data_IF_437563711097
#
_entry.id   IF_437563711097
#
_cell.length_a   1.000
_cell.length_b   1.000
_cell.length_c   1.000
_cell.angle_alpha   90.00
_cell.angle_beta   90.00
_cell.angle_gamma   90.00
#
_symmetry.space_group_name_H-M   'P 1'
#
loop_
_entity.id
_entity.type
_entity.pdbx_description
1 polymer ?
#
# COMPACT_ATOMS: atom_id res chain seq x y z
N UNK A 1 9.39 -9.47 8.26
CA UNK A 1 7.62 -9.80 8.25
C UNK A 1 7.03 -10.05 6.57
N UNK A 2 6.55 -8.80 6.15
CA UNK A 2 6.01 -9.05 4.63
C UNK A 2 6.47 -10.16 3.56
N UNK A 3 7.82 -10.19 3.25
CA UNK A 3 8.39 -11.75 3.00
C UNK A 3 7.92 -13.13 3.40
N UNK A 4 7.63 -12.90 4.76
CA UNK A 4 7.57 -14.35 5.82
C UNK A 4 5.98 -14.24 5.17
N UNK A 5 4.53 -13.45 5.25
CA UNK A 5 3.57 -13.55 4.96
C UNK A 5 3.47 -13.85 3.32
N UNK A 6 4.36 -13.27 2.17
CA UNK A 6 4.03 -13.62 1.08
C UNK A 6 4.49 -15.15 0.62
N UNK A 7 5.78 -16.01 1.31
CA UNK A 7 6.23 -16.67 1.17
C UNK A 7 4.83 -17.91 1.79
N UNK A 8 3.68 -17.70 3.10
CA UNK A 8 2.78 -18.43 2.96
C UNK A 8 1.76 -18.48 2.61
N UNK A 9 1.65 -17.74 0.85
CA UNK A 9 0.62 -18.18 0.63
C UNK A 9 0.79 -19.45 -0.37
N UNK A 10 -0.50 -20.37 0.00
CA UNK A 10 -0.03 -21.64 -0.59
C UNK A 10 -1.13 -21.96 -1.89
N UNK A 11 -1.65 -21.16 -2.43
CA UNK A 11 -1.72 -21.16 -4.34
C UNK A 11 -0.87 -20.90 -4.78
N UNK A 12 -0.39 -21.89 -5.47
CA UNK A 12 0.57 -21.94 -6.74
C UNK A 12 0.47 -20.58 -7.52
N UNK A 13 -0.18 -20.57 -8.11
CA UNK A 13 -0.35 -19.46 -9.23
C UNK A 13 -0.48 -18.47 -8.65
N UNK A 14 -1.02 -17.76 -7.23
CA UNK A 14 -1.30 -16.86 -6.35
C UNK A 14 0.74 -16.36 -6.15
N UNK A 15 0.82 -17.60 -5.36
CA UNK A 15 2.37 -17.55 -5.12
C UNK A 15 3.67 -17.11 -6.21
N UNK A 16 3.30 -17.36 -7.84
CA UNK A 16 4.51 -17.16 -8.45
C UNK A 16 4.08 -16.28 -9.08
N UNK A 17 2.73 -15.22 -9.31
CA UNK A 17 2.54 -13.95 -9.74
C UNK A 17 2.65 -12.81 -8.39
N UNK A 18 2.67 -13.19 -6.80
CA UNK A 18 3.35 -13.11 -6.15
C UNK A 18 4.55 -12.31 -6.47
N UNK A 19 5.07 -14.00 -6.28
CA UNK A 19 6.89 -13.97 -6.84
C UNK A 19 7.84 -13.06 -7.83
N UNK A 20 6.79 -12.99 -9.20
CA UNK A 20 7.16 -12.10 -10.08
C UNK A 20 7.22 -10.35 -9.47
N UNK A 21 6.24 -10.15 -8.29
CA UNK A 21 6.61 -8.68 -8.58
C UNK A 21 7.78 -8.73 -6.93
N UNK A 22 7.85 -9.84 -6.49
CA UNK A 22 9.18 -9.73 -5.51
C UNK A 22 10.22 -9.77 -6.23
N UNK A 23 10.29 -10.66 -7.49
CA UNK A 23 12.08 -10.91 -8.01
C UNK A 23 11.98 -9.07 -8.95
N UNK A 24 11.28 -8.09 -8.91
CA UNK A 24 11.26 -6.88 -9.68
C UNK A 24 11.86 -5.79 -8.48
N UNK A 25 13.40 -6.35 -8.81
CA UNK A 25 14.10 -5.48 -6.82
C UNK A 25 13.97 -3.94 -7.25
N UNK A 26 13.83 -3.30 -8.35
CA UNK A 26 14.10 -1.99 -8.79
C UNK A 26 12.26 -1.39 -8.19
N UNK A 27 11.03 -2.54 -8.58
CA UNK A 27 9.36 -2.05 -7.82
C UNK A 27 9.90 -2.10 -6.67
N UNK A 28 10.33 -3.10 -6.02
CA UNK A 28 10.52 -3.73 -4.52
C UNK A 28 10.75 -2.24 -3.61
N UNK A 29 12.53 -1.88 -4.42
CA UNK A 29 13.08 -0.73 -3.85
C UNK A 29 12.27 0.56 -4.03
N UNK A 30 11.51 0.72 -4.37
CA UNK A 30 10.20 1.81 -4.87
C UNK A 30 9.16 1.67 -3.74
N UNK A 31 8.83 0.46 -3.30
CA UNK A 31 7.38 -0.12 -3.13
C UNK A 31 8.08 0.24 -1.23
N UNK A 32 9.62 0.31 -0.81
CA UNK A 32 9.60 0.01 0.30
C UNK A 32 9.81 2.21 0.68
N UNK A 33 9.86 3.10 -0.09
CA UNK A 33 9.79 4.08 0.19
C UNK A 33 9.30 5.04 -0.30
N UNK A 34 8.00 4.60 -0.92
CA UNK A 34 6.89 5.21 -1.98
C UNK A 34 6.12 5.40 -0.31
N UNK A 35 5.88 6.77 -0.18
CA UNK A 35 4.18 7.08 0.83
C UNK A 35 2.73 6.27 0.05
N UNK A 36 2.02 6.16 1.19
CA UNK A 36 0.83 5.23 0.80
C UNK A 36 -0.15 6.56 0.19
N UNK A 37 -0.33 7.76 0.44
CA UNK A 37 -0.75 8.85 0.01
C UNK A 37 -0.33 10.44 0.23
N UNK A 38 -0.40 11.24 -0.79
CA UNK A 38 -0.13 12.51 -0.70
C UNK A 38 -0.12 13.53 0.93
N UNK A 39 -1.77 12.70 1.40
CA UNK A 39 -1.50 13.91 2.40
C UNK A 39 -2.11 12.58 3.02
N UNK A 40 -2.74 13.15 4.95
CA UNK A 40 -3.64 12.07 5.59
C UNK A 40 -2.96 10.45 6.39
N UNK A 41 -3.14 9.95 5.68
CA UNK A 41 -2.76 8.14 6.26
C UNK A 41 -1.48 7.75 5.22
N UNK A 42 -0.82 7.72 6.52
CA UNK A 42 0.68 7.14 5.71
C UNK A 42 1.68 7.64 4.70
N UNK A 43 1.18 9.62 4.73
CA UNK A 43 2.04 10.26 3.85
C UNK A 43 3.25 10.54 4.12
N UNK A 44 4.10 9.63 4.76
CA UNK A 44 5.73 9.61 4.68
C UNK A 44 6.50 8.84 3.68
N UNK A 45 7.88 9.09 3.77
CA UNK A 45 8.66 7.73 3.22
C UNK A 45 8.54 6.15 3.60
N UNK A 46 8.35 5.19 2.69
CA UNK A 46 8.06 4.32 3.41
C UNK A 46 6.31 3.70 3.92
N UNK A 47 5.60 4.83 3.96
CA UNK A 47 4.35 4.37 4.51
C UNK A 47 3.54 3.34 3.67
N UNK A 48 3.95 3.39 2.57
CA UNK A 48 3.11 2.39 1.50
C UNK A 48 3.08 1.02 1.99
N UNK A 49 4.34 0.49 2.05
CA UNK A 49 5.08 -0.69 3.06
C UNK A 49 4.17 -0.56 4.58
N UNK A 50 4.50 0.13 5.21
CA UNK A 50 3.83 0.00 6.71
C UNK A 50 2.39 -0.11 6.80
N UNK A 51 1.67 0.41 5.50
CA UNK A 51 0.25 0.25 5.33
C UNK A 51 -0.32 -0.68 5.04
N UNK A 52 0.64 -1.18 4.29
CA UNK A 52 0.35 -2.85 3.20
C UNK A 52 0.63 -3.85 4.48
N UNK A 53 1.84 -3.89 5.32
CA UNK A 53 1.86 -4.29 6.66
C UNK A 53 0.93 -4.42 7.46
N UNK A 54 0.34 -3.76 7.97
CA UNK A 54 -0.84 -3.34 8.50
C UNK A 54 -1.90 -3.87 8.53
N UNK A 55 -2.66 -4.10 6.99
CA UNK A 55 -3.71 -4.31 6.65
C UNK A 55 -3.45 -5.66 6.63
N UNK A 56 -2.27 -6.32 6.10
CA UNK A 56 -1.90 -7.66 6.11
C UNK A 56 -2.21 -8.20 7.54
N UNK A 57 -1.71 -8.03 8.76
CA UNK A 57 -1.95 -8.10 9.96
C UNK A 57 -3.41 -8.17 10.56
N UNK A 58 -3.87 -7.03 10.15
CA UNK A 58 -5.27 -7.04 10.04
C UNK A 58 -6.12 -8.52 9.51
N UNK A 59 -6.10 -7.99 8.29
CA UNK A 59 -6.42 -9.24 7.56
C UNK A 59 -6.27 -10.83 7.90
N UNK A 60 -5.32 -11.12 8.13
CA UNK A 60 -4.45 -12.29 8.79
C UNK A 60 -4.82 -12.60 10.50
N UNK A 61 -5.53 -11.84 11.01
CA UNK A 61 -6.61 -12.20 12.53
C UNK A 61 -7.61 -12.34 11.75
N UNK A 62 -8.55 -11.42 11.22
CA UNK A 62 -9.88 -11.28 10.61
C UNK A 62 -10.52 -12.76 9.34
N UNK A 63 -9.38 -12.94 8.52
CA UNK A 63 -9.98 -14.02 8.09
C UNK A 63 -10.14 -15.21 8.80
N UNK A 64 -9.72 -15.85 9.89
CA UNK A 64 -9.72 -16.60 10.80
C UNK A 64 -11.21 -16.12 11.27
N UNK A 65 -12.12 -15.54 11.57
CA UNK A 65 -13.44 -15.93 12.20
C UNK A 65 -14.41 -15.85 11.18
N UNK A 66 -13.79 -16.10 9.74
CA UNK A 66 -14.51 -15.97 8.26
C UNK A 66 -14.62 -17.64 7.46
N UNK A 67 -14.98 -18.91 7.83
CA UNK A 67 -14.70 -20.19 7.08
C UNK A 67 -15.21 -19.89 5.77
N UNK A 68 -14.54 -20.02 4.73
CA UNK A 68 -15.08 -19.44 3.11
C UNK A 68 -14.24 -18.45 2.92
N UNK A 69 -13.32 -17.57 3.49
CA UNK A 69 -12.70 -16.23 2.83
C UNK A 69 -11.52 -16.85 2.20
N UNK A 70 -11.26 -16.73 1.08
CA UNK A 70 -9.89 -17.30 1.07
C UNK A 70 -8.40 -16.11 1.07
N UNK A 71 -8.06 -16.71 2.17
CA UNK A 71 -6.75 -16.07 2.55
C UNK A 71 -5.79 -15.40 1.71
N UNK A 72 -5.41 -16.19 0.90
CA UNK A 72 -4.12 -16.13 -0.44
C UNK A 72 -4.76 -15.06 -1.00
N UNK A 73 -5.95 -15.05 -1.32
CA UNK A 73 -6.70 -14.00 -2.33
C UNK A 73 -6.31 -12.42 -1.49
N UNK A 74 -7.17 -12.44 -0.02
CA UNK A 74 -7.13 -11.21 0.46
C UNK A 74 -5.76 -10.67 0.61
N UNK A 75 -4.79 -11.60 1.35
CA UNK A 75 -3.25 -11.33 1.52
C UNK A 75 -2.83 -10.67 0.41
N UNK A 76 -2.86 -11.11 -1.25
CA UNK A 76 -2.15 -10.97 -2.78
C UNK A 76 -2.98 -9.62 -2.94
N UNK A 77 -4.64 -9.84 -2.65
CA UNK A 77 -5.20 -7.97 -2.89
C UNK A 77 -4.75 -7.15 -1.65
N UNK A 78 -4.46 -7.54 -0.96
CA UNK A 78 -3.65 -6.16 0.01
C UNK A 78 -2.37 -5.97 -0.45
N UNK A 79 -1.65 -6.96 -0.88
CA UNK A 79 -0.14 -6.52 -1.08
C UNK A 79 -0.01 -5.74 -2.78
N UNK A 80 -0.98 -6.15 -3.63
CA UNK A 80 -1.11 -5.24 -4.96
C UNK A 80 -1.81 -4.48 -5.56
N UNK A 81 -2.93 -3.65 -4.33
CA UNK A 81 -3.94 -3.16 -4.24
C UNK A 81 -3.34 -1.46 -4.71
N UNK A 82 -2.20 -0.84 -4.19
CA UNK A 82 -1.94 0.40 -4.33
C UNK A 82 -0.10 -0.03 -4.71
N UNK A 83 0.50 -1.27 -5.12
CA UNK A 83 1.55 -1.37 -5.57
C UNK A 83 1.75 -0.06 -6.82
N UNK A 84 1.10 0.13 -7.85
CA UNK A 84 1.60 1.50 -8.46
C UNK A 84 1.65 2.94 -8.34
N UNK A 85 1.41 2.60 -6.51
CA UNK A 85 1.80 4.25 -6.29
C UNK A 85 3.16 4.53 -6.20
N UNK A 86 3.78 3.24 -6.38
CA UNK A 86 5.60 3.54 -6.72
C UNK A 86 6.06 4.17 -7.96
N UNK A 87 4.95 4.32 -8.81
CA UNK A 87 4.89 4.71 -10.35
C UNK A 87 4.07 6.39 -10.60
N UNK A 88 3.00 6.21 -9.72
CA UNK A 88 2.00 7.42 -9.55
C UNK A 88 2.47 8.61 -8.86
N UNK A 89 3.02 8.07 -7.79
CA UNK A 89 3.38 9.08 -7.02
C UNK A 89 5.20 9.75 -7.31
N UNK A 90 5.58 11.03 -6.89
CA UNK A 90 6.51 11.35 -7.11
C UNK A 90 6.98 11.84 -6.11
N UNK A 91 8.66 11.16 -4.99
CA UNK A 91 8.78 11.37 -3.50
C UNK A 91 10.31 11.53 -3.10
N UNK A 92 10.98 12.04 -4.35
CA UNK A 92 12.47 12.43 -4.10
C UNK A 92 12.33 13.80 -3.41
N UNK A 93 11.87 14.62 -3.94
CA UNK A 93 12.23 16.05 -3.21
C UNK A 93 11.13 16.51 -2.38
N UNK A 94 10.04 16.17 -2.96
CA UNK A 94 8.73 16.92 -2.39
C UNK A 94 7.48 15.29 -2.73
N UNK A 95 6.53 15.40 -1.76
CA UNK A 95 5.76 14.63 -2.67
C UNK A 95 4.29 15.29 -3.51
N UNK A 96 4.44 14.42 -4.66
CA UNK A 96 3.97 15.09 -6.09
C UNK A 96 3.29 13.86 -6.90
N UNK A 97 2.36 13.89 -7.72
CA UNK A 97 2.31 13.04 -8.84
C UNK A 97 3.06 12.80 -10.24
N UNK A 98 3.29 11.67 -10.64
CA UNK A 98 3.61 11.85 -11.81
C UNK A 98 2.50 12.02 -13.00
N UNK A 99 3.07 12.12 -14.68
CA UNK A 99 2.21 12.45 -15.38
C UNK A 99 1.04 11.49 -15.33
N UNK A 100 1.84 10.40 -15.52
CA UNK A 100 1.05 9.34 -15.85
C UNK A 100 0.15 8.62 -14.51
N UNK A 101 0.61 9.41 -13.23
CA UNK A 101 -0.46 9.22 -12.13
C UNK A 101 -1.70 10.25 -11.97
N UNK A 102 -1.20 11.28 -13.17
CA UNK A 102 -2.55 12.09 -13.20
C UNK A 102 -3.68 11.96 -13.92
N UNK A 103 -2.93 10.91 -15.28
CA UNK A 103 -3.65 10.64 -16.42
C UNK A 103 -4.32 9.32 -16.15
N UNK A 104 -3.91 8.64 -15.33
CA UNK A 104 -4.10 6.87 -15.43
C UNK A 104 -4.40 6.50 -14.15
N UNK A 105 -3.50 7.10 -12.89
CA UNK A 105 -3.75 6.43 -11.52
C UNK A 105 -3.19 4.96 -10.95
N UNK A 106 -3.15 4.80 -9.83
CA UNK A 106 -2.57 3.63 -9.33
C UNK A 106 -3.38 2.79 -9.57
N UNK A 107 -5.32 2.85 -9.19
CA UNK A 107 -6.06 1.15 -9.39
C UNK A 107 -5.92 1.11 -10.88
N UNK A 108 -5.89 1.75 -11.74
CA UNK A 108 -5.92 0.77 -13.15
C UNK A 108 -4.85 0.52 -13.57
N UNK A 109 -3.42 1.19 -13.05
CA UNK A 109 -1.85 0.83 -13.49
C UNK A 109 -2.11 -0.66 -12.57
N UNK A 110 -1.78 -0.79 -11.44
CA UNK A 110 -2.02 -1.90 -10.78
C UNK A 110 -2.89 -3.08 -11.23
N UNK A 111 -4.06 -3.21 -11.72
CA UNK A 111 -4.56 -3.72 -12.70
C UNK A 111 -4.13 -3.96 -13.80
N UNK A 112 -3.66 -3.23 -14.31
CA UNK A 112 -2.37 -3.31 -15.77
C UNK A 112 -1.46 -4.40 -15.46
N UNK A 113 -0.42 -4.47 -14.44
CA UNK A 113 1.07 -4.93 -13.87
C UNK A 113 0.50 -6.06 -13.93
N UNK A 114 -0.54 -6.06 -13.56
CA UNK A 114 -1.07 -7.89 -12.77
C UNK A 114 -1.40 -8.47 -14.02
N UNK A 115 -1.94 -8.22 -14.97
CA UNK A 115 -1.84 -8.76 -16.31
C UNK A 115 -0.27 -9.16 -17.51
N UNK A 116 0.49 -7.99 -17.05
CA UNK A 116 2.05 -8.34 -17.77
C UNK A 116 2.68 -9.19 -16.06
N UNK A 117 2.70 -9.35 -15.43
CA UNK A 117 3.50 -10.04 -14.32
C UNK A 117 2.72 -11.57 -14.44
N UNK A 118 1.41 -11.70 -14.55
CA UNK A 118 0.75 -12.95 -14.78
C UNK A 118 1.84 -13.75 -16.05
N UNK A 119 1.82 -12.97 -17.20
CA UNK A 119 2.49 -13.57 -18.11
C UNK A 119 4.10 -13.80 -17.60
N UNK A 120 4.78 -13.08 -17.21
CA UNK A 120 6.05 -13.28 -16.12
C UNK A 120 6.75 -14.37 -15.52
N UNK A 121 5.45 -14.94 -14.84
CA UNK A 121 5.16 -15.98 -13.44
C UNK A 121 4.55 -17.03 -14.56
N UNK A 122 3.55 -17.41 -15.62
CA UNK A 122 3.60 -18.39 -16.65
C UNK A 122 5.15 -18.68 -17.13
N UNK A 123 5.80 -17.93 -17.27
CA UNK A 123 7.26 -18.17 -17.80
C UNK A 123 7.67 -19.46 -17.06
N UNK A 124 7.87 -18.74 -15.82
CA UNK A 124 8.84 -19.17 -14.81
C UNK A 124 7.71 -20.96 -14.45
N UNK A 125 6.27 -20.47 -14.45
CA UNK A 125 5.70 -22.02 -13.80
C UNK A 125 5.72 -23.06 -15.01
N UNK A 126 6.04 -22.48 -16.31
CA UNK A 126 5.84 -24.01 -17.01
C UNK A 126 4.61 -24.05 -17.76
N UNK A 127 3.34 -23.18 -16.93
CA UNK A 127 1.80 -23.64 -17.35
C UNK A 127 1.25 -22.08 -17.48
N UNK A 128 0.22 -22.23 -17.85
CA UNK A 128 -1.11 -20.80 -18.14
C UNK A 128 -1.65 -20.59 -16.81
N UNK A 129 -1.42 -19.50 -16.19
CA UNK A 129 -2.34 -18.91 -14.84
C UNK A 129 -3.72 -19.01 -15.62
N UNK A 130 -4.89 -19.34 -14.35
CA UNK A 130 -6.37 -19.37 -15.12
C UNK A 130 -6.75 -17.74 -14.81
N UNK A 131 -7.22 -17.53 -16.04
CA UNK A 131 -7.58 -16.42 -16.46
C UNK A 131 -8.85 -15.42 -15.74
N UNK A 132 -9.18 -16.46 -14.85
CA UNK A 132 -10.14 -16.26 -14.02
C UNK A 132 -9.69 -15.42 -12.72
N UNK A 133 -8.82 -16.49 -11.97
CA UNK A 133 -7.66 -16.23 -11.17
C UNK A 133 -7.24 -14.51 -11.37
N UNK A 134 -6.80 -14.05 -12.80
CA UNK A 134 -6.35 -13.06 -12.71
C UNK A 134 -7.08 -12.12 -12.93
N UNK A 135 -8.58 -12.29 -13.28
CA UNK A 135 -9.55 -11.66 -13.35
C UNK A 135 -10.60 -10.87 -11.96
N UNK A 136 -10.15 -11.79 -11.31
CA UNK A 136 -10.49 -11.98 -9.75
C UNK A 136 -9.38 -10.65 -8.83
N UNK A 137 -8.13 -11.21 -8.81
CA UNK A 137 -7.34 -10.29 -8.30
C UNK A 137 -7.28 -8.88 -8.95
N UNK A 138 -7.16 -8.82 -10.51
CA UNK A 138 -7.87 -7.43 -10.62
C UNK A 138 -9.02 -6.76 -10.46
N UNK A 139 -9.95 -7.58 -9.97
CA UNK A 139 -11.50 -6.65 -9.96
C UNK A 139 -11.28 -6.83 -8.27
N UNK A 140 -10.48 -7.26 -7.04
CA UNK A 140 -9.93 -6.97 -6.11
C UNK A 140 -9.34 -5.35 -6.30
N UNK A 141 -8.01 -5.22 -7.25
CA UNK A 141 -7.58 -3.91 -6.73
C UNK A 141 -8.73 -2.91 -7.90
N UNK A 142 -9.53 -3.03 -8.72
CA UNK A 142 -10.26 -1.96 -9.41
C UNK A 142 -11.26 -1.90 -8.52
N UNK A 143 -11.83 -2.49 -7.48
CA UNK A 143 -12.96 -2.06 -6.40
C UNK A 143 -12.54 -1.78 -4.98
N UNK A 144 -11.26 -1.90 -4.35
CA UNK A 144 -10.71 -1.52 -2.85
C UNK A 144 -11.30 -0.41 -2.61
N UNK A 145 -11.55 0.69 -3.28
CA UNK A 145 -12.14 1.77 -3.13
C UNK A 145 -14.01 2.08 -3.22
N UNK A 146 -14.25 0.88 -2.81
CA UNK A 146 -15.84 1.17 -2.84
C UNK A 146 -16.49 1.57 -4.23
N UNK A 147 -16.55 2.40 -3.80
CA UNK A 147 -17.55 3.52 -4.86
C UNK A 147 -16.57 4.46 -5.50
N UNK A 148 -17.80 4.86 -7.43
CA UNK A 148 -17.06 5.51 -8.03
C UNK A 148 -16.58 6.90 -7.04
N UNK A 149 -17.59 7.17 -6.38
CA UNK A 149 -17.39 8.69 -5.58
C UNK A 149 -16.27 8.40 -4.59
N UNK A 150 -15.57 7.58 -4.72
CA UNK A 150 -14.11 7.62 -4.21
C UNK A 150 -12.94 7.22 -5.05
N UNK A 151 -13.09 6.78 -6.15
CA UNK A 151 -12.46 6.89 -7.52
C UNK A 151 -11.95 5.43 -7.69
N UNK A 152 -13.40 4.50 -7.57
CA UNK A 152 -13.74 3.52 -7.60
C UNK A 152 -13.73 2.71 -8.86
N UNK A 153 -13.08 2.03 -9.89
CA UNK A 153 -14.03 1.90 -11.20
C UNK A 153 -15.11 0.79 -11.58
N UNK A 154 -14.77 -0.30 -10.20
CA UNK A 154 -15.52 -1.16 -9.97
C UNK A 154 -16.05 -1.10 -8.16
N UNK A 155 -17.51 -1.56 -7.62
CA UNK A 155 -17.84 -1.95 -6.77
C UNK A 155 -17.52 -3.46 -6.17
N UNK A 156 -16.62 -3.59 -4.97
CA UNK A 156 -16.54 -4.79 -4.44
C UNK A 156 -17.46 -6.13 -4.83
N UNK A 157 -17.49 -6.90 -5.36
CA UNK A 157 -18.31 -8.26 -5.89
C UNK A 157 -18.09 -9.53 -5.51
N UNK A 158 -16.97 -9.61 -4.43
CA UNK A 158 -16.34 -10.94 -4.15
C UNK A 158 -15.93 -11.05 -2.28
N UNK A 159 -16.53 -11.62 -1.86
CA UNK A 159 -16.06 -12.39 -0.45
C UNK A 159 -14.74 -10.98 -0.03
N UNK A 160 -13.86 -11.63 -0.91
CA UNK A 160 -12.08 -11.57 -0.35
C UNK A 160 -12.38 -9.58 -1.21
N UNK A 161 -12.74 -9.43 -2.22
CA UNK A 161 -12.99 -7.89 -2.41
C UNK A 161 -13.07 -7.14 -1.26
N UNK A 162 -14.54 -7.31 -0.66
CA UNK A 162 -15.66 -6.49 0.10
C UNK A 162 -14.44 -6.58 1.79
N UNK A 163 -13.69 -8.30 1.72
CA UNK A 163 -12.88 -7.47 2.89
C UNK A 163 -11.44 -6.78 2.85
N UNK A 164 -10.69 -6.48 1.31
CA UNK A 164 -10.08 -5.89 1.38
C UNK A 164 -10.54 -4.57 1.21
N UNK A 165 -11.33 -3.83 0.72
CA UNK A 165 -11.91 -3.03 1.03
C UNK A 165 -12.08 -2.42 2.06
N UNK A 166 -13.25 -3.04 3.27
CA UNK A 166 -13.09 -2.96 4.60
C UNK A 166 -11.94 -3.07 5.06
N UNK A 167 -10.74 -3.35 5.26
CA UNK A 167 -9.68 -3.61 5.46
C UNK A 167 -8.67 -2.73 5.58
N UNK A 168 -8.93 -1.72 3.96
CA UNK A 168 -7.86 -0.65 3.63
C UNK A 168 -8.96 0.58 4.30
N UNK A 169 -10.53 0.17 4.10
CA UNK A 169 -10.79 1.99 4.86
C UNK A 169 -10.70 1.88 6.43
N UNK A 170 -10.62 0.72 6.66
CA UNK A 170 -10.65 1.03 8.17
C UNK A 170 -8.76 1.00 8.75
N UNK A 171 -8.18 0.65 8.34
CA UNK A 171 -6.52 1.31 7.93
C UNK A 171 -6.29 3.01 8.03
N UNK A 172 -7.02 2.83 6.87
CA UNK A 172 -6.98 5.01 6.25
C UNK A 172 -7.40 5.77 7.33
N UNK A 173 -8.63 5.29 7.83
CA UNK A 173 -9.75 5.36 8.66
C UNK A 173 -9.40 5.88 10.22
N UNK A 174 -8.85 4.31 10.83
CA UNK A 174 -7.70 4.64 12.04
C UNK A 174 -7.00 5.97 12.19
N UNK A 175 -6.00 5.62 11.22
CA UNK A 175 -4.99 6.31 11.10
C UNK A 175 -5.40 7.98 11.14
N UNK A 176 -6.56 7.91 10.36
CA UNK A 176 -6.48 9.61 10.41
C UNK A 176 -6.98 10.10 11.69
N UNK A 177 -8.50 9.14 11.95
CA UNK A 177 -8.80 9.36 13.54
C UNK A 177 -7.78 10.00 14.67
N UNK A 178 -6.80 8.57 14.65
CA UNK A 178 -5.71 8.54 15.82
C UNK A 178 -4.83 9.98 15.66
N UNK A 179 -4.35 10.02 14.33
CA UNK A 179 -3.89 11.32 13.92
C UNK A 179 -4.00 12.93 14.30
N UNK A 180 -5.40 12.53 14.41
CA UNK A 180 -6.57 13.71 14.39
C UNK A 180 -6.53 14.22 15.56
N UNK A 181 -6.83 13.28 16.77
CA UNK A 181 -7.02 13.04 18.21
C UNK A 181 -6.15 12.65 19.11
N UNK A 182 -5.25 11.75 18.96
CA UNK A 182 -4.83 10.62 20.19
C UNK A 182 -2.98 11.02 20.03
N UNK A 183 -2.02 11.47 19.16
CA UNK A 183 -0.89 11.97 18.50
C UNK A 183 -0.86 13.48 18.86
N UNK A 184 0.76 13.63 19.23
CA UNK A 184 1.50 15.21 19.85
C UNK A 184 0.66 15.88 19.30
N UNK A 185 0.59 16.11 17.66
CA UNK A 185 0.32 17.26 17.36
C UNK A 185 -0.52 18.37 17.87
N UNK A 186 -1.38 18.06 18.83
CA UNK A 186 -2.56 18.78 19.35
C UNK A 186 -2.50 18.74 20.91
N UNK A 187 -1.20 18.63 21.74
CA UNK A 187 -0.60 19.04 22.70
C UNK A 187 -0.90 20.66 23.25
N UNK A 188 -1.99 21.46 23.09
CA UNK A 188 -2.17 22.72 23.22
C UNK A 188 -3.15 23.03 22.49
N UNK A 189 -3.40 22.60 21.77
CA UNK A 189 -5.00 23.02 20.91
C UNK A 189 -6.56 23.25 21.55
N UNK A 190 -7.03 24.53 21.84
CA UNK A 190 -8.24 24.87 22.31
C UNK A 190 -9.31 23.69 22.00
N UNK A 191 -9.87 23.10 23.25
CA UNK A 191 -11.31 22.63 23.03
C UNK A 191 -11.52 20.90 23.29
N UNK A 192 -12.19 20.29 23.14
CA UNK A 192 -12.36 18.52 23.22
C UNK A 192 -12.97 17.91 21.42
N UNK A 193 -12.95 18.80 20.22
CA UNK A 193 -13.12 18.75 18.87
C UNK A 193 -12.25 19.19 17.79
N UNK A 194 -12.00 18.39 16.82
CA UNK A 194 -11.35 18.63 15.75
C UNK A 194 -12.01 19.65 15.15
N UNK A 195 -11.17 20.28 13.90
CA UNK A 195 -12.40 21.09 13.14
C UNK A 195 -12.98 20.04 11.87
N UNK A 196 -14.11 20.45 11.22
CA UNK A 196 -14.43 19.48 10.31
C UNK A 196 -14.00 18.58 9.78
N UNK A 197 -14.28 17.04 9.58
CA UNK A 197 -13.70 16.14 8.65
C UNK A 197 -14.14 15.79 7.70
N UNK A 198 -14.03 16.22 6.59
CA UNK A 198 -14.95 15.69 5.26
C UNK A 198 -14.89 13.85 5.31
N UNK A 199 -13.54 13.28 5.58
CA UNK A 199 -13.79 11.56 5.42
C UNK A 199 -14.66 11.11 6.46
N UNK A 200 -14.52 11.77 7.60
CA UNK A 200 -15.66 11.20 8.37
C UNK A 200 -17.55 12.12 8.19
N UNK A 201 -17.05 12.72 7.52
CA UNK A 201 -18.34 13.84 7.69
C UNK A 201 -19.01 14.51 8.99
N UNK A 202 -18.10 14.30 9.51
CA UNK A 202 -18.03 15.47 10.83
C UNK A 202 -16.84 15.89 11.74
N UNK A 203 -17.29 16.15 13.22
CA UNK A 203 -16.29 16.32 13.98
C UNK A 203 -15.28 15.42 14.99
N UNK A 204 -13.90 14.98 15.31
CA UNK A 204 -14.03 14.06 15.91
C UNK A 204 -13.64 14.47 17.33
N UNK A 205 -14.10 13.48 18.48
CA UNK A 205 -14.12 13.89 19.84
C UNK A 205 -12.22 13.71 20.45
N UNK A 206 -11.24 14.28 20.89
CA UNK A 206 -10.01 14.62 21.18
C UNK A 206 -9.64 13.82 22.30
N UNK A 207 -10.69 13.93 23.81
CA UNK A 207 -10.23 13.12 24.78
C UNK A 207 -10.49 11.73 24.96
N UNK A 208 -9.57 10.85 25.23
CA UNK A 208 -9.60 9.24 25.74
C UNK A 208 -9.85 9.47 26.96
N UNK A 209 -11.29 9.54 27.32
CA UNK A 209 -11.64 9.35 28.97
C UNK A 209 -11.26 8.51 29.70
N UNK A 210 -11.36 7.32 29.42
CA UNK A 210 -11.09 6.21 29.51
C UNK A 210 -9.91 5.43 29.84
N UNK A 211 -8.47 5.77 29.74
CA UNK A 211 -7.24 5.61 29.02
C UNK A 211 -6.95 4.13 29.75
N UNK A 212 -6.68 3.20 28.79
CA UNK A 212 -6.39 2.34 29.53
C UNK A 212 -4.72 2.47 29.98
N UNK A 213 -4.06 1.43 30.92
CA UNK A 213 -3.00 1.19 31.92
C UNK A 213 -1.92 0.37 30.35
N UNK A 214 -1.08 1.78 29.68
CA UNK A 214 -0.42 1.35 28.88
C UNK A 214 0.39 -0.06 28.91
N UNK A 215 -0.24 -0.67 27.87
CA UNK A 215 0.72 -1.79 27.31
C UNK A 215 2.37 -1.61 26.89
N UNK A 216 3.36 -1.21 27.31
CA UNK A 216 4.16 -0.37 27.12
C UNK A 216 4.46 -0.38 25.38
N UNK A 217 3.87 0.58 24.99
CA UNK A 217 3.69 0.80 23.16
C UNK A 217 4.76 1.97 23.08
N UNK A 218 5.54 2.16 23.66
CA UNK A 218 6.80 2.55 23.65
C UNK A 218 7.98 2.22 22.57
N UNK A 219 7.64 1.41 22.04
CA UNK A 219 8.50 0.73 21.14
C UNK A 219 7.86 0.83 19.21
N UNK A 220 7.01 1.07 19.51
CA UNK A 220 6.22 1.08 18.04
C UNK A 220 5.96 2.72 16.98
N UNK A 221 6.46 3.55 18.08
CA UNK A 221 6.38 4.71 17.06
C UNK A 221 7.32 4.51 15.52
N UNK A 222 6.79 4.52 14.21
CA UNK A 222 8.06 4.56 13.33
C UNK A 222 8.85 6.22 13.36
N UNK A 223 9.72 6.11 13.16
CA UNK A 223 10.62 7.38 13.16
C UNK A 223 9.93 8.95 12.53
N UNK A 224 9.96 9.63 13.44
CA UNK A 224 9.29 11.23 12.66
C UNK A 224 10.51 11.81 11.67
N UNK A 225 9.68 11.85 10.59
CA UNK A 225 10.36 12.45 9.69
C UNK A 225 9.76 13.69 9.60
N UNK A 226 10.31 14.88 10.01
CA UNK A 226 9.48 16.31 9.84
C UNK A 226 9.10 16.17 8.49
N UNK A 227 7.35 16.59 8.68
CA UNK A 227 6.51 16.95 7.49
C UNK A 227 7.15 18.28 7.69
N UNK A 228 7.12 18.25 5.95
CA UNK A 228 7.17 19.59 5.34
C UNK A 228 5.63 20.98 5.57
N UNK A 229 5.64 21.91 6.03
CA UNK A 229 4.46 22.74 6.87
C UNK A 229 4.27 23.71 5.66
N UNK A 230 3.19 22.76 4.71
CA UNK A 230 2.42 24.03 3.76
C UNK A 230 2.24 25.37 4.35
N UNK A 231 2.36 26.27 4.47
CA UNK A 231 2.06 27.92 4.26
C UNK A 231 1.69 28.23 3.00
N UNK A 232 0.44 27.86 2.95
CA UNK A 232 -0.20 28.46 1.35
C UNK A 232 -0.76 30.30 1.54
N UNK A 233 0.63 30.40 0.37
CA UNK A 233 0.26 31.84 0.01
C UNK A 233 0.61 31.75 -1.15
N UNK A 234 -0.05 32.20 -2.38
CA UNK A 234 0.28 32.92 -3.79
C UNK A 234 1.70 33.22 -3.71
N UNK A 235 2.16 32.94 -4.66
CA UNK A 235 3.24 33.86 -5.46
C UNK A 235 3.55 32.93 -6.74
N UNK A 236 3.67 34.40 -7.52
CA UNK A 236 3.80 33.19 -9.00
C UNK A 236 4.83 33.64 -9.43
N UNK A 237 5.36 32.33 -9.93
CA UNK A 237 6.66 31.74 -10.13
C UNK A 237 7.18 32.38 -11.67
N UNK A 238 8.23 32.77 -11.44
CA UNK A 238 9.20 33.31 -12.65
C UNK A 238 9.73 32.22 -13.93
N UNK A 239 9.48 32.61 -15.04
CA UNK A 239 9.75 31.62 -15.76
C UNK A 239 10.96 30.51 -15.91
N UNK A 240 11.50 29.55 -16.24
CA UNK A 240 12.50 29.02 -16.28
C UNK A 240 13.12 29.11 -18.01
N UNK A 241 14.68 29.03 -17.06
CA UNK A 241 15.78 29.19 -18.32
C UNK A 241 16.25 27.49 -17.82
N UNK A 242 16.92 27.15 -19.39
CA UNK A 242 17.18 25.86 -19.44
C UNK A 242 18.47 25.55 -18.92
N UNK A 243 18.88 24.93 -17.29
CA UNK A 243 20.29 24.14 -17.14
C UNK A 243 20.49 22.88 -17.06
N UNK A 244 21.60 22.01 -17.24
CA UNK A 244 22.03 21.18 -17.20
C UNK A 244 22.01 20.16 -16.04
N UNK A 245 21.64 18.96 -16.53
CA UNK A 245 22.00 17.42 -15.42
C UNK A 245 22.78 17.65 -14.74
N UNK A 246 23.05 17.25 -13.54
CA UNK A 246 24.75 16.34 -13.30
C UNK A 246 24.06 15.51 -12.62
N UNK A 247 24.67 14.12 -13.31
CA UNK A 247 25.04 12.69 -12.92
C UNK A 247 25.21 12.50 -11.46
N UNK A 248 24.26 11.78 -11.10
CA UNK A 248 24.69 11.31 -9.58
C UNK A 248 24.36 9.83 -9.46
N UNK A 249 25.14 8.89 -9.54
CA UNK A 249 25.43 7.75 -9.17
C UNK A 249 24.49 6.94 -8.23
N UNK A 250 23.98 5.96 -8.28
CA UNK A 250 23.03 5.22 -7.70
C UNK A 250 23.84 4.00 -6.93
N UNK A 251 23.06 4.62 -5.44
CA UNK A 251 23.68 3.71 -4.14
C UNK A 251 23.00 2.30 -4.22
N UNK A 252 23.50 1.20 -4.16
CA UNK A 252 22.96 -0.08 -4.53
C UNK A 252 21.90 -0.21 -2.98
N UNK A 253 20.53 -0.49 -3.10
CA UNK A 253 19.85 -1.08 -2.20
C UNK A 253 20.10 -2.67 -2.11
N UNK A 254 20.16 -3.18 -0.48
CA UNK A 254 20.79 -4.12 0.05
C UNK A 254 19.57 -5.39 -0.96
N UNK A 255 20.35 -5.91 -1.29
CA UNK A 255 19.48 -7.61 -2.17
C UNK A 255 18.42 -7.91 -1.60
N UNK A 256 17.45 -8.01 -1.51
CA UNK A 256 16.04 -8.71 -1.12
C UNK A 256 15.85 -10.21 -1.82
N UNK A 257 16.66 -10.92 -1.61
CA UNK A 257 16.45 -12.47 -1.80
C UNK A 257 15.13 -12.81 -1.42
N UNK A 258 13.89 -13.11 -2.22
CA UNK A 258 12.76 -13.52 -1.55
C UNK A 258 12.20 -14.78 -2.29
N UNK A 259 12.12 -16.09 -2.11
CA UNK A 259 11.97 -17.39 -2.95
C UNK A 259 10.85 -17.53 -1.93
N UNK A 260 10.07 -18.72 -2.82
CA UNK A 260 8.55 -19.00 -2.20
C UNK A 260 9.17 -20.56 -2.30
N UNK A 261 9.15 -21.40 -0.79
CA UNK A 261 9.15 -22.68 -0.46
C UNK A 261 8.20 -23.58 -1.81
N UNK A 262 7.42 -23.34 -2.20
CA UNK A 262 6.79 -24.04 -3.59
C UNK A 262 7.39 -23.94 -4.91
N UNK A 263 8.68 -22.97 -5.04
CA UNK A 263 9.27 -23.01 -6.08
C UNK A 263 10.90 -23.30 -6.01
N UNK A 264 10.92 -24.09 -4.46
CA UNK A 264 12.53 -24.59 -4.00
C UNK A 264 13.22 -26.06 -4.49
N UNK A 265 12.07 -26.31 -5.55
CA UNK A 265 12.94 -27.76 -6.00
C UNK A 265 13.17 -28.17 -7.57
N UNK A 266 13.84 -27.07 -8.08
CA UNK A 266 14.50 -27.22 -9.41
C UNK A 266 16.38 -26.92 -9.49
N UNK A 267 16.71 -27.16 -8.62
CA UNK A 267 18.74 -27.30 -8.64
C UNK A 267 19.53 -28.16 -8.01
N UNK A 268 19.18 -29.67 -7.89
CA UNK A 268 19.46 -30.81 -7.50
C UNK A 268 19.27 -31.85 -8.36
N UNK A 269 19.52 -32.00 -9.40
CA UNK A 269 19.78 -33.44 -10.01
C UNK A 269 20.44 -32.68 -11.74
N UNK A 270 21.50 -32.86 -11.11
CA UNK A 270 23.07 -32.83 -12.55
C UNK A 270 24.10 -32.88 -11.79
N UNK A 271 24.38 -34.51 -11.99
CA UNK A 271 25.69 -34.98 -11.59
C UNK A 271 25.58 -35.87 -12.76
#
# INVERSE_FOLDING_TARGET
RLTEVMQSIQNRHLAALIQAYLDDEALMANFCRAPAAMSFHHAFVGGLLEHTINAIEVADTVVKFYPGLNRDLVIAGIFLHDIAKTWELSYECAFGYTDGGYLVGHIVKSAMWVEHKAKEAEETLGEKIPQQLIDVVQHIILSHHDKPEFGSPKVPATPEAIAVHMIENMDAKLTMALRATRWEQHAGMDGNWTEYMKAFNGKLYRPDVAPAVAIDAAEQQPPRTQMLADDGADRVAPKPEPRREPASAPVEPGKLKITNPLFETTNSRKN
#
